data_IF_443764079709
#
_entry.id   IF_443764079709
#
_cell.length_a   1.000
_cell.length_b   1.000
_cell.length_c   1.000
_cell.angle_alpha   90.00
_cell.angle_beta   90.00
_cell.angle_gamma   90.00
#
_symmetry.space_group_name_H-M   'P 1'
#
loop_
_entity.id
_entity.type
_entity.pdbx_description
1 polymer ?
#
# COMPACT_ATOMS: atom_id res chain seq x y z
N UNK A 1 -70.52 -49.30 24.25
CA UNK A 1 -69.53 -49.21 24.68
C UNK A 1 -68.58 -49.58 23.59
N UNK A 2 -67.83 -47.89 23.14
CA UNK A 2 -67.08 -47.86 21.97
C UNK A 2 -65.75 -47.83 22.55
N UNK A 3 -64.44 -48.43 22.23
CA UNK A 3 -63.25 -48.33 22.93
C UNK A 3 -62.57 -47.56 21.55
N UNK A 4 -62.22 -46.44 22.03
CA UNK A 4 -61.32 -45.93 21.05
C UNK A 4 -59.65 -45.68 21.38
N UNK A 5 -58.80 -46.51 20.46
CA UNK A 5 -57.25 -46.76 20.72
C UNK A 5 -56.81 -45.49 19.97
N UNK A 6 -55.91 -44.96 20.86
CA UNK A 6 -55.32 -43.44 20.38
C UNK A 6 -53.95 -44.02 20.05
N UNK A 7 -54.10 -44.21 18.65
CA UNK A 7 -52.51 -44.32 18.00
C UNK A 7 -51.39 -43.44 18.64
N UNK A 8 -50.27 -43.24 19.55
CA UNK A 8 -49.60 -41.98 19.34
C UNK A 8 -48.39 -42.51 18.28
N UNK A 9 -48.57 -41.64 17.40
CA UNK A 9 -47.70 -41.89 16.30
C UNK A 9 -45.93 -40.78 17.02
N UNK A 10 -45.17 -41.22 17.06
CA UNK A 10 -43.70 -41.17 17.95
C UNK A 10 -42.92 -40.78 16.11
N UNK A 11 -42.67 -39.73 15.87
CA UNK A 11 -42.23 -38.91 14.61
C UNK A 11 -40.59 -38.87 15.14
N UNK A 12 -40.17 -39.91 15.19
CA UNK A 12 -38.60 -39.60 15.15
C UNK A 12 -37.94 -38.91 13.82
N UNK A 13 -37.86 -37.74 14.17
CA UNK A 13 -36.87 -36.47 13.55
C UNK A 13 -35.48 -37.44 13.38
N UNK A 14 -35.10 -38.43 12.42
CA UNK A 14 -33.64 -38.42 12.39
C UNK A 14 -33.46 -37.23 11.49
N UNK A 15 -32.80 -35.95 12.20
CA UNK A 15 -31.52 -35.33 11.84
C UNK A 15 -30.66 -35.82 10.89
N UNK A 16 -30.52 -35.63 9.88
CA UNK A 16 -29.79 -36.59 9.13
C UNK A 16 -28.80 -35.16 9.57
N UNK A 17 -27.76 -35.12 10.16
CA UNK A 17 -26.20 -34.46 10.15
C UNK A 17 -25.77 -34.60 8.70
N UNK A 18 -26.22 -33.60 7.89
CA UNK A 18 -25.44 -32.83 7.08
C UNK A 18 -23.98 -32.52 6.95
N UNK A 19 -23.11 -33.72 6.68
CA UNK A 19 -21.78 -33.46 7.08
C UNK A 19 -21.30 -32.11 5.72
N UNK A 20 -21.26 -31.25 6.22
CA UNK A 20 -20.98 -29.94 5.28
C UNK A 20 -19.46 -29.83 5.55
N UNK A 21 -18.75 -30.03 4.62
CA UNK A 21 -17.27 -29.63 4.66
C UNK A 21 -16.90 -28.30 4.88
N UNK A 22 -15.44 -28.16 5.76
CA UNK A 22 -14.79 -27.18 5.92
C UNK A 22 -15.38 -25.88 4.93
N UNK A 23 -15.92 -24.87 5.27
CA UNK A 23 -15.83 -23.80 4.31
C UNK A 23 -14.67 -22.78 4.84
N UNK A 24 -13.60 -22.45 3.62
CA UNK A 24 -13.01 -21.40 4.20
C UNK A 24 -13.14 -20.19 3.37
N UNK A 25 -12.58 -19.17 3.55
CA UNK A 25 -12.43 -18.06 3.18
C UNK A 25 -12.34 -18.02 1.41
N UNK A 26 -12.28 -17.18 0.62
CA UNK A 26 -12.32 -17.46 -1.04
C UNK A 26 -10.72 -16.83 -0.41
N UNK A 27 -10.09 -15.95 0.07
CA UNK A 27 -8.70 -15.79 -0.06
C UNK A 27 -7.95 -17.02 0.42
N UNK A 28 -8.48 -18.01 1.36
CA UNK A 28 -7.72 -19.19 0.72
C UNK A 28 -7.99 -20.33 0.12
N UNK A 29 -7.51 -20.29 -1.30
CA UNK A 29 -7.75 -20.82 -2.29
C UNK A 29 -6.49 -21.57 -2.85
N UNK A 30 -6.38 -22.37 -3.80
CA UNK A 30 -5.69 -22.53 -4.73
C UNK A 30 -4.64 -21.31 -5.43
N UNK A 31 -3.34 -22.00 -5.63
CA UNK A 31 -2.42 -20.62 -5.77
C UNK A 31 -2.06 -19.67 -4.78
N UNK A 32 -2.15 -19.89 -4.04
CA UNK A 32 -1.91 -18.85 -2.71
C UNK A 32 -0.63 -19.17 -2.36
N UNK A 33 -0.14 -17.93 -1.65
CA UNK A 33 1.23 -17.63 -1.43
C UNK A 33 1.53 -17.40 0.34
N UNK A 34 1.83 -18.35 0.90
CA UNK A 34 2.25 -17.99 2.06
C UNK A 34 3.51 -17.54 2.63
N UNK A 35 3.10 -16.38 3.96
CA UNK A 35 4.42 -15.97 4.09
C UNK A 35 5.61 -17.41 4.73
N UNK A 36 6.72 -17.35 4.04
CA UNK A 36 7.85 -17.79 4.61
C UNK A 36 7.94 -18.08 6.15
N UNK A 37 8.41 -18.90 6.68
CA UNK A 37 9.09 -18.93 8.22
C UNK A 37 8.65 -17.94 8.89
N UNK A 38 7.44 -18.56 8.92
CA UNK A 38 6.44 -17.66 10.23
C UNK A 38 5.40 -18.62 10.82
N UNK A 39 4.51 -18.27 11.75
CA UNK A 39 3.43 -18.86 11.86
C UNK A 39 2.44 -18.43 11.39
N UNK A 40 1.54 -19.18 10.34
CA UNK A 40 0.61 -18.85 9.18
C UNK A 40 -0.94 -19.46 9.66
N UNK A 41 -1.63 -18.33 9.60
CA UNK A 41 -3.12 -18.73 10.40
C UNK A 41 -4.08 -19.25 8.76
N UNK A 42 -4.85 -20.11 9.29
CA UNK A 42 -5.25 -21.01 8.13
C UNK A 42 -6.90 -20.93 9.25
N UNK A 43 -7.87 -20.39 8.52
CA UNK A 43 -9.08 -20.40 9.23
C UNK A 43 -10.34 -20.33 8.62
N UNK A 44 -12.00 -20.22 8.90
CA UNK A 44 -12.63 -20.96 8.16
C UNK A 44 -14.00 -21.23 9.40
N UNK A 45 -15.11 -22.01 8.76
CA UNK A 45 -16.47 -22.32 9.86
C UNK A 45 -16.44 -23.71 9.07
N UNK A 46 -16.69 -24.38 10.55
CA UNK A 46 -17.35 -25.65 10.29
C UNK A 46 -18.71 -25.90 11.48
N UNK A 47 -18.97 -26.88 11.69
CA UNK A 47 -20.35 -27.30 12.72
C UNK A 47 -19.42 -26.98 14.48
N UNK A 48 -20.50 -25.89 14.82
CA UNK A 48 -19.90 -25.73 16.65
C UNK A 48 -19.24 -27.24 16.97
N UNK A 49 -18.27 -26.85 17.55
CA UNK A 49 -17.78 -27.76 18.47
C UNK A 49 -17.21 -28.91 17.92
N UNK A 50 -16.97 -29.65 16.51
CA UNK A 50 -16.02 -30.00 15.38
C UNK A 50 -15.00 -29.94 15.39
N UNK A 51 -13.63 -30.66 15.49
CA UNK A 51 -12.72 -31.18 15.44
C UNK A 51 -12.08 -30.76 13.84
N UNK A 52 -11.39 -29.52 13.53
CA UNK A 52 -10.60 -29.18 12.14
C UNK A 52 -9.26 -29.57 12.65
N UNK A 53 -8.65 -30.07 11.48
CA UNK A 53 -7.95 -31.16 11.24
C UNK A 53 -7.49 -30.23 9.63
N UNK A 54 -5.64 -29.29 9.89
CA UNK A 54 -4.63 -28.82 9.10
C UNK A 54 -3.93 -29.55 8.32
N UNK A 55 -4.08 -30.33 7.10
CA UNK A 55 -2.20 -30.86 6.95
C UNK A 55 -1.66 -30.74 5.90
N UNK A 56 -0.52 -29.59 6.22
CA UNK A 56 0.01 -28.93 4.89
C UNK A 56 1.36 -30.21 4.30
N UNK A 57 1.55 -30.08 3.28
CA UNK A 57 2.41 -31.43 2.37
C UNK A 57 3.47 -31.00 3.02
N UNK A 58 4.25 -29.88 3.11
CA UNK A 58 5.61 -29.60 3.46
C UNK A 58 6.18 -29.99 5.20
N UNK A 59 5.09 -30.67 5.88
CA UNK A 59 5.76 -31.68 7.41
C UNK A 59 4.28 -32.61 7.37
N UNK A 60 5.15 -33.36 7.84
CA UNK A 60 4.17 -34.53 8.49
C UNK A 60 3.22 -33.98 9.68
N UNK A 61 3.42 -33.18 10.24
CA UNK A 61 2.45 -32.29 11.48
C UNK A 61 1.37 -31.97 11.28
N UNK A 62 0.50 -32.18 11.58
CA UNK A 62 -1.07 -32.08 11.84
C UNK A 62 -1.95 -31.26 13.02
N UNK A 63 -2.08 -29.82 12.61
CA UNK A 63 -2.39 -28.91 13.62
C UNK A 63 -4.19 -29.33 13.87
N UNK A 64 -4.56 -29.43 15.34
CA UNK A 64 -6.40 -29.85 15.06
C UNK A 64 -6.44 -28.60 16.09
N UNK A 65 -7.78 -28.25 15.78
CA UNK A 65 -8.43 -26.65 16.16
C UNK A 65 -9.92 -27.32 16.49
N UNK A 66 -10.19 -27.07 17.63
CA UNK A 66 -11.79 -27.15 17.69
C UNK A 66 -12.76 -25.70 17.40
N UNK A 67 -13.57 -25.89 16.76
CA UNK A 67 -15.00 -24.78 15.72
C UNK A 67 -15.48 -24.29 17.12
N UNK A 68 -15.56 -23.23 17.29
CA UNK A 68 -16.08 -22.52 18.22
C UNK A 68 -17.74 -22.73 18.38
N UNK A 69 -18.76 -22.08 19.75
CA UNK A 69 -20.18 -22.06 19.56
C UNK A 69 -20.35 -21.40 18.26
N UNK A 70 -20.21 -20.29 17.50
CA UNK A 70 -20.37 -20.24 15.99
C UNK A 70 -19.88 -20.51 15.24
N UNK A 71 -19.30 -22.20 15.64
CA UNK A 71 -18.46 -22.39 14.15
C UNK A 71 -17.36 -22.02 13.77
N UNK A 72 -16.74 -20.67 14.11
CA UNK A 72 -15.38 -20.23 13.69
C UNK A 72 -13.94 -21.21 14.29
N UNK A 73 -13.11 -21.11 13.62
CA UNK A 73 -12.24 -21.43 13.92
C UNK A 73 -10.89 -21.23 12.94
N UNK A 74 -9.53 -21.37 13.79
CA UNK A 74 -8.09 -21.00 13.31
C UNK A 74 -6.90 -21.62 13.44
N UNK A 75 -6.52 -22.11 12.89
CA UNK A 75 -5.50 -22.71 13.28
C UNK A 75 -4.16 -22.32 12.80
N UNK A 76 -3.11 -22.34 13.70
CA UNK A 76 -1.64 -21.69 13.47
C UNK A 76 -0.63 -22.46 12.60
N UNK A 77 -0.19 -22.61 11.55
CA UNK A 77 0.78 -23.47 11.13
C UNK A 77 2.27 -22.86 10.63
N UNK A 78 3.51 -23.77 11.12
CA UNK A 78 4.75 -23.24 10.44
C UNK A 78 4.82 -23.23 8.93
N UNK A 79 5.14 -22.24 8.39
CA UNK A 79 6.24 -22.58 7.47
C UNK A 79 7.26 -22.65 7.31
N UNK A 80 7.81 -23.10 5.76
CA UNK A 80 9.35 -23.38 6.09
C UNK A 80 10.00 -22.17 5.13
N UNK A 81 11.38 -22.42 4.73
CA UNK A 81 11.73 -20.87 3.72
C UNK A 81 10.95 -20.91 2.75
N UNK A 82 11.24 -19.88 1.71
CA UNK A 82 10.80 -19.70 0.48
C UNK A 82 11.00 -20.85 -0.74
N UNK A 83 10.48 -21.23 -1.01
CA UNK A 83 10.78 -22.16 -2.62
C UNK A 83 9.94 -22.14 -3.60
N UNK A 84 10.27 -22.59 -5.25
CA UNK A 84 9.44 -22.80 -6.22
C UNK A 84 8.51 -24.13 -6.16
N UNK A 85 8.63 -24.98 -5.23
CA UNK A 85 7.87 -26.15 -5.12
C UNK A 85 6.73 -25.96 -4.71
N UNK A 86 5.46 -26.57 -5.35
CA UNK A 86 4.11 -26.23 -4.79
C UNK A 86 3.90 -27.40 -3.63
N UNK A 87 3.10 -26.69 -2.95
CA UNK A 87 2.39 -27.84 -1.99
C UNK A 87 1.05 -27.65 -2.32
N UNK A 88 0.37 -29.00 -1.04
CA UNK A 88 -1.01 -28.82 -0.82
C UNK A 88 -1.01 -28.44 0.26
N UNK A 89 -2.57 -27.95 0.90
CA UNK A 89 -3.13 -28.09 2.25
C UNK A 89 -4.23 -28.73 2.30
N UNK A 90 -4.16 -29.44 3.00
CA UNK A 90 -5.50 -30.04 3.30
C UNK A 90 -5.79 -29.84 4.90
N UNK A 91 -7.32 -29.63 4.64
CA UNK A 91 -8.16 -29.09 5.49
C UNK A 91 -9.62 -29.76 5.71
N UNK A 92 -9.81 -30.49 7.33
CA UNK A 92 -11.19 -31.33 7.39
C UNK A 92 -11.34 -31.49 8.71
N UNK A 93 -12.70 -31.43 8.63
CA UNK A 93 -13.61 -32.03 10.07
C UNK A 93 -14.26 -33.21 9.40
N UNK A 94 -13.84 -33.93 8.86
CA UNK A 94 -14.79 -35.41 8.25
C UNK A 94 -14.87 -35.61 6.78
N UNK A 95 -14.85 -34.27 6.37
CA UNK A 95 -14.84 -34.31 5.05
C UNK A 95 -14.02 -33.69 4.36
N UNK A 96 -13.05 -33.43 3.48
CA UNK A 96 -11.54 -32.89 3.05
C UNK A 96 -12.05 -31.73 2.31
N UNK A 97 -11.01 -30.36 2.27
CA UNK A 97 -11.06 -29.75 0.94
C UNK A 97 -9.36 -29.65 0.85
N UNK A 98 -9.00 -29.69 0.03
CA UNK A 98 -7.41 -29.29 -0.38
C UNK A 98 -7.52 -28.36 -1.67
N UNK A 99 -6.25 -27.20 -0.69
CA UNK A 99 -5.85 -26.63 -1.75
C UNK A 99 -4.47 -26.93 -2.82
N UNK A 100 -4.23 -26.43 -3.81
CA UNK A 100 -3.62 -26.49 -4.69
C UNK A 100 -2.23 -25.86 -4.88
N UNK A 101 -1.57 -26.16 -5.22
CA UNK A 101 -0.36 -25.03 -5.59
C UNK A 101 -0.20 -23.79 -5.25
N UNK A 102 0.23 -24.21 -3.42
CA UNK A 102 0.51 -23.22 -2.80
C UNK A 102 1.93 -23.34 -2.65
N UNK A 103 2.55 -22.17 -2.45
CA UNK A 103 3.63 -20.91 -2.78
C UNK A 103 3.92 -21.05 -1.38
N UNK A 104 5.53 -20.82 -1.04
CA UNK A 104 5.61 -20.62 0.40
C UNK A 104 7.09 -19.16 -0.40
N UNK A 105 6.36 -17.69 0.03
CA UNK A 105 7.54 -16.87 -0.29
C UNK A 105 7.29 -15.62 0.06
N UNK A 106 7.20 -14.45 0.52
CA UNK A 106 6.68 -13.13 0.66
C UNK A 106 5.88 -12.99 -0.12
N UNK A 107 4.99 -12.40 1.64
CA UNK A 107 3.33 -11.58 1.03
C UNK A 107 2.98 -10.23 1.85
N UNK A 108 2.56 -8.95 0.68
CA UNK A 108 2.93 -8.10 0.56
C UNK A 108 1.03 -7.65 0.31
N UNK A 109 0.71 -6.37 1.36
CA UNK A 109 -0.57 -5.90 1.46
C UNK A 109 -0.19 -4.92 0.60
N UNK A 110 -1.03 -4.99 -1.13
CA UNK A 110 -0.72 -3.53 -1.45
C UNK A 110 -2.11 -2.66 -1.47
N UNK A 111 -2.15 -1.27 -0.87
CA UNK A 111 -4.05 -0.77 -0.79
C UNK A 111 -3.42 0.53 -1.48
N UNK A 112 -4.53 1.51 -1.03
CA UNK A 112 -4.87 3.13 -1.65
C UNK A 112 -5.95 3.23 -2.47
N UNK A 113 -5.95 4.78 -3.01
CA UNK A 113 -6.64 4.50 -4.33
C UNK A 113 -6.51 4.20 -5.53
N UNK A 114 -6.75 4.86 -6.54
CA UNK A 114 -7.04 4.48 -8.40
C UNK A 114 -5.24 4.56 -8.47
N UNK A 115 -4.29 5.09 -8.24
CA UNK A 115 -2.31 4.99 -8.51
C UNK A 115 -2.61 3.40 -8.24
N UNK A 116 -2.59 2.94 -6.79
CA UNK A 116 -2.48 1.31 -6.65
C UNK A 116 -3.48 0.82 -7.82
N UNK A 117 -5.02 1.14 -7.48
CA UNK A 117 -5.72 0.09 -8.29
C UNK A 117 -5.51 0.03 -9.97
N UNK A 118 -4.81 0.83 -10.63
CA UNK A 118 -4.89 1.18 -11.77
C UNK A 118 -3.86 0.03 -12.67
N UNK A 119 -4.58 -0.99 -13.24
CA UNK A 119 -3.65 -2.47 -13.77
C UNK A 119 -3.14 -2.37 -14.98
N UNK A 120 -2.41 -3.27 -15.41
CA UNK A 120 -1.20 -2.81 -16.07
C UNK A 120 -1.70 -2.66 -17.94
N UNK A 121 -3.13 -2.92 -17.73
CA UNK A 121 -4.07 -2.91 -18.55
C UNK A 121 -4.47 -1.43 -18.95
N UNK A 122 -3.87 -0.21 -17.58
CA UNK A 122 -4.12 1.13 -17.38
C UNK A 122 -5.99 1.30 -17.31
N UNK A 123 -6.35 2.42 -17.08
CA UNK A 123 -7.58 2.47 -17.28
C UNK A 123 -7.74 3.68 -18.76
N UNK A 124 -9.44 3.89 -19.01
CA UNK A 124 -9.85 4.51 -19.73
C UNK A 124 -8.57 5.44 -20.20
N UNK A 125 -8.06 5.51 -21.23
CA UNK A 125 -7.07 6.66 -21.98
C UNK A 125 -6.02 7.08 -20.82
N UNK A 126 -5.72 6.46 -19.93
CA UNK A 126 -4.86 6.41 -19.19
C UNK A 126 -4.04 5.28 -19.50
N UNK A 127 -2.90 4.92 -20.00
CA UNK A 127 -2.24 3.98 -20.47
C UNK A 127 -0.83 3.85 -19.13
N UNK A 128 -0.55 2.73 -18.79
CA UNK A 128 0.98 2.07 -18.09
C UNK A 128 1.87 2.26 -19.31
N UNK A 129 3.16 2.72 -19.12
CA UNK A 129 4.65 2.74 -19.91
C UNK A 129 4.70 0.98 -19.41
N UNK A 130 5.51 1.14 -21.32
CA UNK A 130 5.38 -0.46 -21.59
C UNK A 130 4.36 -1.71 -21.12
N UNK A 131 3.59 -0.99 -20.45
CA UNK A 131 2.15 -2.22 -20.34
C UNK A 131 2.47 -3.59 -21.18
N UNK A 132 2.78 -3.43 -22.28
CA UNK A 132 2.44 -4.92 -23.30
C UNK A 132 3.39 -5.80 -23.44
N UNK A 133 4.74 -4.74 -23.30
CA UNK A 133 6.27 -5.58 -23.09
C UNK A 133 5.47 -6.43 -22.00
N UNK A 134 5.39 -5.86 -21.04
CA UNK A 134 5.42 -6.42 -19.36
C UNK A 134 4.39 -7.58 -19.45
N UNK A 135 3.11 -7.44 -20.02
CA UNK A 135 2.35 -8.83 -19.85
C UNK A 135 2.28 -9.82 -20.84
N UNK A 136 3.64 -9.44 -22.15
CA UNK A 136 3.93 -10.79 -22.84
C UNK A 136 4.96 -11.34 -22.12
N UNK A 137 6.17 -10.65 -21.16
CA UNK A 137 7.00 -11.59 -20.57
C UNK A 137 5.99 -11.60 -18.85
N UNK A 138 4.76 -11.57 -19.16
CA UNK A 138 4.49 -12.31 -17.97
C UNK A 138 4.47 -13.45 -16.93
N UNK A 139 4.68 -14.63 -18.22
CA UNK A 139 4.68 -15.99 -17.46
C UNK A 139 6.20 -16.69 -17.65
N UNK A 140 7.37 -15.12 -17.84
CA UNK A 140 8.83 -15.63 -17.03
C UNK A 140 8.65 -15.37 -15.75
N UNK A 141 7.66 -14.67 -14.73
CA UNK A 141 7.14 -14.35 -13.36
C UNK A 141 6.45 -15.63 -12.90
N UNK A 142 6.61 -16.57 -12.79
CA UNK A 142 5.86 -17.75 -12.55
C UNK A 142 5.74 -17.96 -10.94
N UNK A 143 6.35 -17.20 -9.93
CA UNK A 143 6.79 -17.20 -8.95
C UNK A 143 5.84 -15.80 -8.14
N UNK A 144 5.02 -15.35 -9.13
CA UNK A 144 4.46 -13.98 -8.93
C UNK A 144 2.93 -14.26 -8.91
N UNK A 145 2.44 -14.07 -7.80
CA UNK A 145 0.93 -14.34 -7.48
C UNK A 145 0.13 -13.14 -7.10
N UNK A 146 -1.14 -13.15 -7.67
CA UNK A 146 -2.05 -11.87 -7.15
C UNK A 146 -3.61 -12.36 -6.85
N UNK A 147 -3.79 -11.46 -5.42
CA UNK A 147 -5.40 -11.58 -5.24
C UNK A 147 -5.88 -10.00 -5.15
N UNK A 148 -6.57 -9.76 -6.32
CA UNK A 148 -7.69 -8.41 -6.14
C UNK A 148 -8.82 -9.23 -5.35
N UNK A 149 -8.78 -8.19 -4.45
CA UNK A 149 -10.17 -7.47 -3.46
C UNK A 149 -11.00 -6.91 -4.22
N UNK A 150 -12.22 -7.91 -4.42
CA UNK A 150 -13.42 -6.74 -5.40
C UNK A 150 -13.79 -5.35 -4.56
N UNK A 151 -14.10 -4.59 -5.07
CA UNK A 151 -14.44 -3.35 -4.28
C UNK A 151 -16.13 -3.74 -3.21
N UNK A 152 -15.90 -3.45 -2.51
CA UNK A 152 -16.94 -3.69 -1.76
C UNK A 152 -16.77 -2.88 -0.37
N UNK A 153 -18.22 -2.66 0.42
CA UNK A 153 -18.44 -1.25 1.21
C UNK A 153 -19.41 -2.12 2.26
N UNK A 154 -18.85 -1.83 3.90
CA UNK A 154 -19.71 -2.20 4.74
C UNK A 154 -20.21 -0.98 6.19
N UNK A 155 -21.37 -1.15 6.64
CA UNK A 155 -20.94 0.07 7.81
C UNK A 155 -20.45 -0.92 9.21
N UNK A 156 -20.60 -2.16 8.61
CA UNK A 156 -19.95 -3.25 10.02
C UNK A 156 -18.86 -3.99 9.54
N UNK A 157 -17.83 -4.15 10.26
CA UNK A 157 -16.70 -5.01 9.87
C UNK A 157 -16.89 -6.70 9.70
N UNK A 158 -16.47 -7.04 8.49
CA UNK A 158 -16.94 -8.29 7.61
C UNK A 158 -15.37 -9.41 8.29
N UNK A 159 -16.34 -10.77 8.13
CA UNK A 159 -15.51 -12.00 8.85
C UNK A 159 -14.91 -12.43 6.82
N UNK A 160 -15.05 -12.14 6.03
CA UNK A 160 -15.23 -12.87 4.79
C UNK A 160 -14.88 -11.78 3.97
N UNK A 161 -14.15 -12.03 2.99
CA UNK A 161 -13.63 -11.19 1.26
C UNK A 161 -13.55 -12.28 0.32
N UNK A 162 -14.62 -11.31 -0.52
CA UNK A 162 -14.37 -12.31 -2.14
C UNK A 162 -12.61 -12.22 -2.58
N UNK A 163 -12.25 -13.13 -3.73
CA UNK A 163 -11.42 -12.82 -4.21
C UNK A 163 -9.99 -14.23 -4.65
N UNK A 164 -9.76 -15.02 -5.43
CA UNK A 164 -9.17 -16.09 -5.53
C UNK A 164 -7.44 -15.63 -6.12
N UNK A 165 -6.46 -16.10 -5.72
CA UNK A 165 -4.87 -16.24 -6.24
C UNK A 165 -5.21 -16.77 -7.84
N UNK A 166 -4.30 -15.61 -8.38
CA UNK A 166 -3.83 -15.66 -9.87
C UNK A 166 -2.57 -16.45 -10.18
N UNK A 167 -2.04 -16.76 -10.94
CA UNK A 167 -0.48 -16.70 -11.40
C UNK A 167 -0.44 -15.65 -12.25
N UNK A 168 0.83 -15.72 -12.09
CA UNK A 168 1.45 -14.73 -13.39
C UNK A 168 1.47 -14.83 -14.81
N UNK A 169 0.33 -14.37 -15.32
CA UNK A 169 0.34 -15.10 -17.18
C UNK A 169 -0.12 -14.20 -17.58
N UNK A 170 0.64 -14.20 -19.21
CA UNK A 170 -0.33 -12.70 -20.11
C UNK A 170 -1.93 -12.66 -19.94
N UNK A 171 -2.42 -13.72 -19.59
CA UNK A 171 -3.92 -13.89 -19.55
C UNK A 171 -4.40 -13.09 -18.15
N UNK A 172 -3.74 -13.70 -17.23
CA UNK A 172 -4.47 -12.55 -15.90
C UNK A 172 -3.16 -11.36 -15.68
N UNK A 173 -2.11 -11.07 -16.09
CA UNK A 173 -1.29 -10.10 -15.76
C UNK A 173 -2.29 -8.49 -16.10
N UNK A 174 -2.86 -8.34 -17.11
CA UNK A 174 -3.21 -7.30 -17.69
C UNK A 174 -4.27 -6.47 -16.67
N UNK A 175 -4.89 -7.92 -15.69
CA UNK A 175 -6.05 -7.39 -14.40
C UNK A 175 -4.67 -6.91 -13.20
N UNK A 176 -3.43 -6.73 -13.34
CA UNK A 176 -2.89 -6.72 -11.98
C UNK A 176 -2.61 -5.37 -11.97
N UNK A 177 -3.09 -5.03 -10.55
CA UNK A 177 -2.24 -3.62 -10.12
C UNK A 177 -0.42 -3.29 -10.74
N UNK A 178 -0.39 -2.03 -11.44
CA UNK A 178 0.81 -1.96 -11.86
C UNK A 178 1.84 -1.69 -11.18
N UNK A 179 1.74 -0.63 -10.16
CA UNK A 179 2.26 0.00 -9.22
C UNK A 179 3.04 -1.15 -8.46
N UNK A 180 1.98 -2.25 -7.88
CA UNK A 180 1.77 -3.71 -6.73
C UNK A 180 2.77 -4.77 -7.72
N UNK A 181 2.85 -4.74 -9.57
CA UNK A 181 3.09 -5.77 -9.71
C UNK A 181 4.94 -5.36 -10.33
N UNK A 182 5.16 -4.47 -10.38
CA UNK A 182 6.52 -3.65 -10.25
C UNK A 182 7.08 -3.72 -9.38
N UNK A 183 6.75 -3.89 -8.22
CA UNK A 183 6.97 -4.02 -6.74
C UNK A 183 7.76 -5.58 -6.46
N UNK A 184 6.48 -6.23 -6.95
CA UNK A 184 6.86 -7.86 -6.95
C UNK A 184 8.25 -8.59 -7.39
N UNK A 185 7.82 -7.61 -8.94
CA UNK A 185 8.73 -8.30 -9.88
C UNK A 185 10.24 -7.61 -9.79
N UNK A 186 10.65 -6.64 -8.93
CA UNK A 186 11.43 -6.34 -8.51
C UNK A 186 11.97 -6.96 -7.15
N UNK A 187 11.24 -7.48 -6.17
CA UNK A 187 11.77 -8.51 -5.05
C UNK A 187 11.88 -9.74 -5.67
N UNK A 188 10.48 -10.61 -6.30
CA UNK A 188 11.05 -11.74 -6.95
C UNK A 188 12.60 -11.93 -7.45
N UNK A 189 12.58 -10.84 -8.83
CA UNK A 189 13.71 -10.66 -9.12
C UNK A 189 15.49 -10.98 -7.82
N UNK A 190 15.12 -10.19 -7.16
CA UNK A 190 16.14 -9.78 -6.28
C UNK A 190 16.13 -10.49 -4.92
N UNK A 191 15.44 -11.03 -4.41
CA UNK A 191 15.13 -12.15 -3.61
C UNK A 191 15.32 -13.72 -3.90
N UNK A 192 14.66 -14.16 -5.09
CA UNK A 192 14.42 -15.34 -5.94
C UNK A 192 13.95 -16.22 -4.79
N UNK A 193 12.71 -16.12 -4.73
CA UNK A 193 11.52 -16.45 -3.70
C UNK A 193 10.49 -16.07 -4.31
N UNK A 194 9.10 -16.80 -4.07
CA UNK A 194 7.68 -15.90 -4.74
C UNK A 194 7.63 -15.20 -4.11
N UNK A 195 6.80 -14.49 -4.55
CA UNK A 195 5.93 -12.96 -4.43
C UNK A 195 4.35 -13.16 -3.98
N UNK A 196 3.52 -13.02 -2.88
CA UNK A 196 2.07 -12.86 -3.25
C UNK A 196 1.53 -11.62 -2.49
N UNK A 197 0.95 -10.55 -3.95
CA UNK A 197 0.49 -9.80 -3.78
C UNK A 197 -1.35 -9.83 -2.96
N UNK A 198 -1.63 -9.41 -1.73
CA UNK A 198 -2.99 -9.33 -2.15
C UNK A 198 -3.35 -7.31 -2.01
N UNK A 199 -3.62 -7.40 -3.35
CA UNK A 199 -4.47 -5.93 -3.81
C UNK A 199 -5.76 -5.69 -2.70
N UNK A 200 -5.99 -4.52 -2.32
CA UNK A 200 -7.27 -4.02 -1.87
C UNK A 200 -7.32 -2.61 -1.95
N UNK A 201 -7.44 -2.04 -3.07
CA UNK A 201 -7.47 -0.59 -3.46
C UNK A 201 -9.01 -0.24 -4.11
N UNK A 202 -9.20 1.13 -4.07
CA UNK A 202 -10.21 1.72 -4.82
C UNK A 202 -10.28 3.09 -5.04
N UNK A 203 -10.42 3.67 -6.16
CA UNK A 203 -9.97 4.85 -6.81
C UNK A 203 -11.14 5.75 -5.74
N UNK A 204 -10.62 7.23 -5.76
CA UNK A 204 -11.20 8.16 -5.33
C UNK A 204 -11.16 7.82 -4.13
N UNK A 205 -10.71 6.64 -2.86
CA UNK A 205 -10.54 7.06 -1.57
C UNK A 205 -10.06 8.01 -0.66
N UNK A 206 -10.65 8.31 0.51
CA UNK A 206 -9.93 9.45 1.07
C UNK A 206 -9.32 7.75 2.29
N UNK A 207 -8.19 8.46 3.14
CA UNK A 207 -7.47 7.72 4.38
C UNK A 207 -8.52 7.33 5.16
N UNK A 208 -9.82 7.75 5.57
CA UNK A 208 -10.69 7.59 6.49
C UNK A 208 -11.80 6.86 6.21
N UNK A 209 -11.62 6.07 4.89
CA UNK A 209 -12.25 5.19 4.38
C UNK A 209 -11.50 3.78 4.67
N UNK A 210 -10.50 3.54 5.23
CA UNK A 210 -9.76 2.53 5.37
C UNK A 210 -9.13 2.84 7.07
N UNK A 211 -9.68 3.20 7.87
CA UNK A 211 -9.19 3.75 9.66
C UNK A 211 -10.75 3.44 9.89
N UNK A 212 -10.68 2.27 10.98
CA UNK A 212 -11.55 1.77 11.86
C UNK A 212 -12.31 2.92 12.21
N UNK A 213 -13.75 2.40 12.82
CA UNK A 213 -14.96 3.19 13.27
C UNK A 213 -14.06 4.00 14.87
N UNK A 214 -13.20 3.13 15.84
CA UNK A 214 -13.02 3.63 16.98
C UNK A 214 -12.14 4.60 16.94
N UNK A 215 -11.55 4.58 15.81
CA UNK A 215 -10.22 5.87 15.65
C UNK A 215 -10.68 7.28 15.19
N UNK A 216 -11.74 7.01 13.64
CA UNK A 216 -12.72 7.90 13.19
C UNK A 216 -13.64 8.78 14.46
N UNK A 217 -14.15 7.58 15.48
CA UNK A 217 -14.67 8.96 16.80
C UNK A 217 -13.87 9.53 17.61
N UNK A 218 -12.74 9.59 17.07
CA UNK A 218 -11.74 10.60 17.65
C UNK A 218 -11.54 11.97 17.17
N UNK A 219 -11.84 11.94 15.56
CA UNK A 219 -11.82 12.98 14.74
C UNK A 219 -12.85 14.06 14.98
N UNK A 220 -13.03 15.24 15.53
CA UNK A 220 -14.04 16.19 15.51
C UNK A 220 -14.94 16.53 13.98
N UNK A 221 -14.53 16.61 13.41
CA UNK A 221 -14.54 16.91 11.62
C UNK A 221 -15.11 15.63 10.89
N UNK A 222 -15.19 14.71 11.42
CA UNK A 222 -15.50 13.13 10.72
C UNK A 222 -17.19 12.76 11.46
N UNK A 223 -18.05 13.49 10.54
CA UNK A 223 -19.79 13.14 11.19
C UNK A 223 -19.75 11.26 10.47
N UNK A 224 -20.17 10.22 11.36
CA UNK A 224 -20.13 9.10 11.40
C UNK A 224 -21.90 8.55 11.32
N UNK A 225 -22.61 9.49 11.60
CA UNK A 225 -24.01 9.41 11.62
C UNK A 225 -24.43 8.67 10.32
N UNK A 226 -25.31 7.56 10.17
CA UNK A 226 -25.59 7.07 8.96
C UNK A 226 -25.97 7.63 8.08
N UNK A 227 -26.88 8.67 8.28
CA UNK A 227 -27.16 9.99 7.92
C UNK A 227 -26.10 10.94 6.70
N UNK A 228 -25.28 11.36 7.18
CA UNK A 228 -24.25 11.84 6.74
C UNK A 228 -23.23 11.12 5.53
N UNK A 229 -23.05 9.41 6.48
CA UNK A 229 -22.16 8.44 5.50
C UNK A 229 -22.64 8.46 4.56
N UNK A 230 -24.33 7.75 4.42
CA UNK A 230 -25.04 7.75 3.28
C UNK A 230 -25.33 9.04 2.38
N UNK A 231 -25.14 10.00 2.57
CA UNK A 231 -25.18 11.24 1.31
C UNK A 231 -23.52 11.44 1.01
N UNK A 232 -23.01 10.92 1.52
CA UNK A 232 -21.46 10.71 0.30
C UNK A 232 -21.50 9.86 -0.62
N UNK A 233 -20.39 9.53 -1.28
CA UNK A 233 -20.10 8.91 -2.43
C UNK A 233 -19.39 7.63 -1.84
N UNK A 234 -19.19 6.52 -2.27
CA UNK A 234 -19.05 5.01 -1.59
C UNK A 234 -17.30 5.63 -1.26
N UNK A 235 -16.47 5.70 -2.64
CA UNK A 235 -15.09 6.15 -2.27
C UNK A 235 -14.71 7.16 -1.47
N UNK A 236 -15.83 8.40 -0.73
CA UNK A 236 -15.66 9.24 0.51
C UNK A 236 -16.28 8.80 2.04
N UNK A 237 -16.91 7.75 1.99
CA UNK A 237 -17.47 7.00 3.09
C UNK A 237 -16.90 6.71 3.93
N UNK A 238 -16.42 7.14 5.29
CA UNK A 238 -15.52 6.77 6.70
C UNK A 238 -15.49 5.24 6.83
N UNK A 239 -14.21 4.49 6.94
CA UNK A 239 -14.73 3.30 7.41
C UNK A 239 -15.16 2.09 6.69
N UNK A 240 -15.80 2.33 5.80
CA UNK A 240 -16.72 1.35 5.02
C UNK A 240 -15.49 0.49 4.25
N UNK A 241 -14.58 0.75 3.85
CA UNK A 241 -13.58 0.14 3.08
C UNK A 241 -12.69 -0.85 3.82
N UNK A 242 -12.00 -0.20 5.21
CA UNK A 242 -11.74 -1.14 6.16
C UNK A 242 -12.44 -2.37 6.84
N UNK A 243 -13.67 -1.85 6.96
CA UNK A 243 -14.73 -3.00 7.41
C UNK A 243 -15.03 -4.04 6.13
N UNK A 244 -14.79 -4.04 5.25
CA UNK A 244 -15.13 -4.82 4.16
C UNK A 244 -14.19 -5.54 3.12
N UNK A 245 -12.96 -4.37 3.42
CA UNK A 245 -11.91 -5.05 2.56
C UNK A 245 -10.73 -4.72 3.13
N UNK A 246 -10.09 -4.34 4.64
CA UNK A 246 -9.13 -4.56 5.44
C UNK A 246 -9.25 -5.62 6.61
N UNK A 247 -10.31 -5.22 6.21
CA UNK A 247 -11.08 -6.40 8.30
C UNK A 247 -11.04 -7.55 8.42
N UNK A 248 -11.54 -8.55 6.96
CA UNK A 248 -11.59 -9.46 6.60
C UNK A 248 -9.84 -10.44 6.24
N UNK A 249 -9.12 -9.56 6.24
CA UNK A 249 -7.60 -10.34 6.04
C UNK A 249 -6.77 -10.03 6.92
N UNK A 250 -7.00 -9.67 8.07
CA UNK A 250 -6.04 -9.25 9.25
C UNK A 250 -5.53 -10.62 9.81
N UNK A 251 -6.06 -11.87 9.42
CA UNK A 251 -5.69 -13.66 9.56
C UNK A 251 -4.37 -14.03 8.95
N UNK A 252 -4.40 -13.18 7.51
CA UNK A 252 -4.00 -13.88 6.65
C UNK A 252 -2.51 -12.89 6.76
N UNK A 253 -1.01 -13.82 7.01
CA UNK A 253 0.32 -13.35 7.42
C UNK A 253 0.77 -12.43 6.52
N UNK A 254 1.64 -11.45 6.42
CA UNK A 254 2.22 -10.58 5.30
C UNK A 254 3.17 -9.99 6.19
N UNK A 255 4.13 -9.95 5.08
CA UNK A 255 5.64 -9.29 5.81
C UNK A 255 5.41 -7.54 5.87
N UNK A 256 4.54 -7.14 5.37
CA UNK A 256 4.24 -5.23 5.33
C UNK A 256 3.12 -5.09 4.16
N UNK A 257 3.53 -3.69 3.90
CA UNK A 257 2.24 -2.79 3.59
C UNK A 257 2.74 -2.06 2.53
N UNK A 258 2.25 -1.94 1.12
CA UNK A 258 2.34 -0.70 0.46
C UNK A 258 1.48 0.12 -0.21
N UNK A 259 1.22 1.21 0.16
CA UNK A 259 0.05 2.29 -0.15
C UNK A 259 0.23 3.59 -1.15
N UNK A 260 -0.76 3.44 -1.92
CA UNK A 260 -0.57 4.63 -3.19
C UNK A 260 -1.76 5.46 -2.75
N UNK A 261 -2.23 6.44 -2.09
CA UNK A 261 -3.17 7.64 -1.89
C UNK A 261 -2.99 8.49 -1.18
N UNK A 262 -3.51 9.56 -1.65
CA UNK A 262 -3.22 11.16 -1.18
C UNK A 262 -4.40 11.98 -2.09
N UNK A 263 -4.19 11.81 -3.00
CA UNK A 263 -4.84 12.92 -4.13
C UNK A 263 -6.35 13.53 -3.75
N UNK A 264 -7.27 12.11 -2.93
CA UNK A 264 -8.68 12.60 -2.60
C UNK A 264 -8.47 13.04 -0.96
N UNK A 265 -7.61 13.65 -0.10
CA UNK A 265 -7.41 14.40 0.61
C UNK A 265 -6.25 15.46 0.82
N UNK A 266 -6.37 16.15 -0.64
CA UNK A 266 -5.93 17.60 -1.00
C UNK A 266 -7.05 18.09 -0.34
N UNK A 267 -6.29 19.49 -0.02
CA UNK A 267 -7.04 19.99 1.06
C UNK A 267 -7.13 19.93 2.83
N UNK A 268 -6.66 18.72 3.05
CA UNK A 268 -6.83 18.35 4.05
C UNK A 268 -5.48 17.94 4.62
N UNK A 269 -4.51 18.96 4.23
CA UNK A 269 -3.05 18.37 4.54
C UNK A 269 -2.97 18.47 6.03
N UNK A 270 -3.37 19.07 7.15
CA UNK A 270 -3.40 19.79 8.31
C UNK A 270 -3.66 18.45 9.24
N UNK A 271 -3.87 17.54 9.18
CA UNK A 271 -4.79 16.95 9.28
C UNK A 271 -3.91 15.25 8.98
N UNK A 272 -3.70 15.10 8.11
CA UNK A 272 -3.39 14.10 7.05
C UNK A 272 -2.24 13.01 7.07
N UNK A 273 -1.19 13.33 7.81
CA UNK A 273 -0.07 13.10 8.69
C UNK A 273 -0.44 11.94 9.54
N UNK A 274 -1.46 12.88 10.55
CA UNK A 274 -1.60 11.85 11.99
C UNK A 274 -2.67 11.01 11.73
N UNK A 275 -3.47 11.14 10.61
CA UNK A 275 -4.85 10.20 10.07
C UNK A 275 -4.16 9.40 9.47
N UNK A 276 -2.74 9.13 8.42
CA UNK A 276 -2.19 8.08 7.58
C UNK A 276 -1.47 7.47 9.38
N UNK A 277 -1.04 7.94 9.93
CA UNK A 277 -0.47 7.30 11.22
C UNK A 277 -0.94 6.52 11.67
N UNK A 278 -2.47 6.97 12.38
CA UNK A 278 -3.48 5.96 12.70
C UNK A 278 -3.86 5.20 12.09
N UNK A 279 -4.61 5.24 10.86
CA UNK A 279 -4.97 4.34 10.01
C UNK A 279 -3.88 3.29 10.11
N UNK A 280 -2.55 3.07 9.94
CA UNK A 280 -1.75 2.17 10.34
C UNK A 280 -1.06 1.65 11.73
N UNK A 281 -1.20 2.44 12.49
CA UNK A 281 -1.68 1.69 13.60
C UNK A 281 -2.88 1.07 14.39
N UNK A 282 -3.76 1.08 13.59
CA UNK A 282 -4.87 1.14 13.36
C UNK A 282 -5.11 -1.08 12.59
N UNK A 283 -3.73 -0.52 11.61
CA UNK A 283 -3.99 -2.37 11.08
C UNK A 283 -3.05 -2.79 11.56
N UNK A 284 -2.12 -2.43 12.20
CA UNK A 284 -0.94 -2.78 12.85
C UNK A 284 -1.56 -3.75 13.84
N UNK A 285 -2.67 -2.69 15.26
CA UNK A 285 -3.45 -3.76 15.78
C UNK A 285 -3.44 -4.94 16.02
N UNK A 286 -4.41 -4.83 14.69
CA UNK A 286 -5.23 -5.73 14.75
C UNK A 286 -5.00 -7.28 13.53
N UNK A 287 -3.46 -6.74 12.57
CA UNK A 287 -2.38 -7.94 12.58
C UNK A 287 -1.79 -8.62 13.63
N UNK A 288 -1.33 -7.90 14.99
CA UNK A 288 -1.13 -8.42 15.80
C UNK A 288 0.49 -8.82 15.48
N UNK A 289 1.21 -8.52 14.31
CA UNK A 289 2.31 -9.02 13.92
C UNK A 289 3.50 -7.74 14.69
N UNK A 290 3.47 -7.05 15.37
CA UNK A 290 4.51 -6.08 15.46
C UNK A 290 4.27 -5.09 14.47
N UNK A 291 5.66 -4.09 14.58
CA UNK A 291 5.26 -3.09 13.45
C UNK A 291 5.58 -3.30 11.91
N UNK A 292 4.63 -3.94 11.21
CA UNK A 292 5.09 -4.43 10.04
C UNK A 292 5.46 -2.93 9.08
N UNK A 293 6.66 -3.45 8.67
CA UNK A 293 6.76 -2.78 7.13
C UNK A 293 5.62 -1.69 7.10
N UNK A 294 5.66 -0.70 5.96
CA UNK A 294 4.60 0.41 5.79
C UNK A 294 5.05 1.67 4.85
N UNK A 295 5.68 0.78 3.37
CA UNK A 295 6.43 1.93 2.25
C UNK A 295 5.32 2.32 1.74
N UNK A 296 5.06 4.01 1.65
CA UNK A 296 4.08 4.76 0.61
C UNK A 296 4.90 5.43 -0.44
N UNK A 297 3.73 6.01 -1.41
CA UNK A 297 3.98 6.66 -2.22
C UNK A 297 3.56 8.04 -2.62
N UNK A 298 4.42 9.35 -2.17
CA UNK A 298 3.82 10.82 -2.37
C UNK A 298 2.86 11.21 -3.84
N UNK A 299 2.12 11.56 -3.46
CA UNK A 299 0.92 12.09 -4.50
C UNK A 299 2.26 12.49 -6.01
N UNK A 300 1.33 12.33 -7.14
CA UNK A 300 2.31 12.65 -8.33
C UNK A 300 2.01 14.54 -8.89
N UNK A 301 2.90 14.97 -8.74
CA UNK A 301 2.26 16.57 -9.58
C UNK A 301 1.36 16.41 -10.36
N UNK A 302 0.02 17.46 -9.91
CA UNK A 302 -1.41 17.36 -11.01
C UNK A 302 -1.47 18.48 -10.35
N UNK A 303 -2.18 19.37 -11.51
CA UNK A 303 -3.07 20.53 -11.48
C UNK A 303 -4.29 20.29 -10.90
N UNK A 304 -4.32 20.44 -9.31
CA UNK A 304 -5.34 20.64 -9.00
C UNK A 304 -6.32 22.16 -8.41
N UNK A 305 -7.29 22.24 -7.75
CA UNK A 305 -8.52 23.29 -7.96
C UNK A 305 -7.61 24.60 -7.64
N UNK A 306 -6.71 24.80 -7.23
CA UNK A 306 -6.14 25.90 -7.18
C UNK A 306 -5.04 26.27 -8.10
N UNK A 307 -4.75 25.51 -9.15
CA UNK A 307 -3.99 25.58 -10.68
C UNK A 307 -2.63 24.90 -10.70
N UNK A 308 -2.36 25.31 -11.53
CA UNK A 308 -0.41 24.68 -12.02
C UNK A 308 0.07 25.33 -11.02
N UNK A 309 -0.15 26.46 -10.50
CA UNK A 309 1.39 27.20 -9.59
C UNK A 309 0.62 27.26 -8.24
N UNK A 310 -0.34 26.89 -7.92
CA UNK A 310 -1.09 26.29 -6.57
C UNK A 310 -0.19 25.38 -5.67
N UNK A 311 -0.52 25.29 -4.43
CA UNK A 311 0.77 24.29 -3.52
C UNK A 311 -0.39 23.68 -2.96
N UNK A 312 -1.63 23.13 -3.06
CA UNK A 312 -2.34 22.44 -2.41
C UNK A 312 -2.14 21.21 -2.56
N UNK A 313 -1.47 20.43 -3.52
CA UNK A 313 -1.19 19.18 -3.27
C UNK A 313 0.83 18.90 -3.07
N UNK A 314 1.42 19.87 -3.12
CA UNK A 314 2.86 20.56 -2.40
C UNK A 314 2.40 20.37 -0.89
N UNK A 315 0.74 21.01 -0.40
CA UNK A 315 1.15 20.89 1.12
C UNK A 315 0.81 19.32 1.42
N UNK A 316 0.19 18.71 0.68
CA UNK A 316 -0.08 17.40 1.17
C UNK A 316 0.58 16.60 0.74
N UNK A 317 1.68 16.62 -0.05
CA UNK A 317 3.40 15.85 -0.29
C UNK A 317 4.37 15.95 0.99
N UNK A 318 3.96 17.09 1.37
CA UNK A 318 4.53 17.47 2.65
C UNK A 318 4.20 17.16 3.68
N UNK A 319 3.17 16.91 3.60
CA UNK A 319 2.20 16.23 5.10
C UNK A 319 2.64 14.71 4.95
N UNK A 320 2.88 13.85 3.82
CA UNK A 320 3.10 12.60 3.63
C UNK A 320 4.16 12.62 4.41
N UNK A 321 5.87 13.30 3.50
CA UNK A 321 6.70 13.45 4.00
C UNK A 321 6.67 13.87 5.80
N UNK A 322 6.25 13.98 5.92
CA UNK A 322 5.93 14.32 8.00
C UNK A 322 5.07 12.70 8.44
N UNK A 323 5.01 12.28 7.63
CA UNK A 323 4.10 10.90 8.37
C UNK A 323 5.60 9.87 8.65
N UNK A 324 6.14 9.69 7.92
CA UNK A 324 6.76 8.88 8.35
C UNK A 324 7.80 9.06 9.29
N UNK A 325 7.50 10.11 10.35
CA UNK A 325 8.41 10.86 11.60
C UNK A 325 7.58 10.08 12.62
N UNK A 326 6.03 9.81 12.13
CA UNK A 326 5.40 9.81 13.02
C UNK A 326 4.65 8.05 13.19
N UNK A 327 5.13 7.19 11.75
CA UNK A 327 5.14 6.04 11.37
C UNK A 327 6.39 5.56 11.86
N UNK A 328 6.72 4.47 12.52
CA UNK A 328 7.92 3.58 13.24
C UNK A 328 7.49 2.66 11.85
N UNK A 329 8.92 2.44 11.65
CA UNK A 329 9.18 1.21 10.59
C UNK A 329 8.37 1.54 8.67
N UNK A 330 8.72 2.50 8.77
CA UNK A 330 8.03 3.22 7.22
C UNK A 330 8.60 3.77 6.54
N UNK A 331 8.77 4.14 5.30
CA UNK A 331 9.51 5.12 4.20
C UNK A 331 8.42 5.65 3.16
N UNK A 332 8.55 6.74 3.17
CA UNK A 332 7.88 7.18 1.71
C UNK A 332 8.92 7.33 0.18
N UNK A 333 8.30 7.00 -0.61
CA UNK A 333 9.07 7.21 -2.44
C UNK A 333 8.49 8.90 -2.83
N UNK A 334 9.32 9.44 -3.13
CA UNK A 334 9.06 10.29 -4.04
C UNK A 334 8.75 10.17 -5.88
N UNK A 335 7.70 10.54 -6.24
CA UNK A 335 7.22 11.09 -7.68
C UNK A 335 7.38 12.00 -8.60
N UNK A 336 8.17 13.16 -7.78
CA UNK A 336 8.33 14.46 -8.37
C UNK A 336 8.62 14.57 -9.80
N UNK A 337 9.32 13.09 -10.29
CA UNK A 337 10.08 12.86 -11.44
C UNK A 337 9.45 12.07 -12.36
N UNK A 338 8.50 11.35 -11.79
CA UNK A 338 7.97 10.64 -12.62
C UNK A 338 6.59 11.09 -13.46
N UNK A 339 6.54 11.97 -13.80
CA UNK A 339 5.45 12.50 -14.55
C UNK A 339 5.99 13.34 -16.33
N UNK A 340 5.32 13.62 -17.08
CA UNK A 340 5.53 13.95 -18.37
C UNK A 340 4.56 15.44 -18.50
N UNK A 341 5.40 16.71 -18.78
CA UNK A 341 4.60 18.05 -19.15
C UNK A 341 3.31 17.74 -19.70
N UNK A 342 2.91 17.21 -21.05
CA UNK A 342 1.64 16.67 -20.84
C UNK A 342 0.26 15.69 -19.96
N UNK A 343 0.82 15.23 -19.38
CA UNK A 343 0.10 14.72 -17.72
C UNK A 343 -0.69 15.62 -16.68
N UNK A 344 -0.20 16.79 -17.27
CA UNK A 344 -0.24 17.86 -15.66
C UNK A 344 -1.56 17.84 -15.47
N UNK A 345 -2.57 17.31 -16.82
CA UNK A 345 -4.21 17.17 -15.94
C UNK A 345 -4.68 15.54 -15.80
N UNK A 346 -3.40 15.00 -16.37
CA UNK A 346 -3.58 13.27 -16.12
C UNK A 346 -3.31 12.91 -14.58
N UNK A 347 -4.43 12.34 -13.21
CA UNK A 347 -3.60 12.43 -12.34
C UNK A 347 -3.34 10.75 -11.89
N UNK A 348 -3.21 10.51 -13.33
CA UNK A 348 -2.52 8.97 -13.33
C UNK A 348 -1.28 8.73 -14.36
N UNK A 349 -0.51 9.04 -13.68
CA UNK A 349 1.02 8.83 -14.25
C UNK A 349 1.05 8.06 -14.57
N UNK A 350 1.20 7.50 -16.53
CA UNK A 350 1.49 6.25 -16.98
C UNK A 350 2.78 5.37 -16.28
N UNK A 351 4.10 6.20 -15.79
CA UNK A 351 5.21 5.75 -15.53
C UNK A 351 4.93 4.82 -13.55
N UNK A 352 4.84 3.91 -13.98
CA UNK A 352 3.91 2.48 -12.83
C UNK A 352 5.46 1.78 -12.32
N UNK A 353 6.44 1.90 -13.49
CA UNK A 353 7.72 0.98 -13.16
C UNK A 353 8.36 1.68 -12.04
N UNK A 354 8.78 3.03 -12.19
CA UNK A 354 9.68 3.39 -11.42
C UNK A 354 8.85 3.94 -9.90
N UNK A 355 7.92 4.08 -9.78
CA UNK A 355 7.43 3.82 -8.50
C UNK A 355 6.98 2.36 -7.92
N UNK A 356 6.59 1.37 -8.26
CA UNK A 356 6.55 -0.06 -7.99
C UNK A 356 8.31 -0.57 -7.60
N UNK A 357 9.61 -0.19 -8.62
CA UNK A 357 10.83 -0.39 -8.05
C UNK A 357 11.34 0.55 -6.92
N UNK A 358 11.25 1.42 -6.87
CA UNK A 358 11.11 2.55 -5.46
C UNK A 358 10.90 2.13 -4.14
N UNK A 359 9.50 1.78 -4.50
CA UNK A 359 9.00 0.73 -3.12
C UNK A 359 9.80 -0.10 -2.80
N UNK A 360 10.28 -1.47 -4.01
CA UNK A 360 10.92 -2.36 -3.76
C UNK A 360 12.17 -2.01 -3.32
N UNK A 361 12.74 -1.35 -3.40
CA UNK A 361 14.02 -0.54 -2.99
C UNK A 361 14.39 0.03 -1.53
N UNK A 362 13.19 0.39 -1.20
CA UNK A 362 13.00 0.46 0.34
C UNK A 362 12.86 -0.61 1.15
N UNK A 363 11.77 -1.59 0.81
CA UNK A 363 11.62 -2.81 1.02
C UNK A 363 13.03 -3.90 1.11
N UNK A 364 13.99 -3.85 -0.04
CA UNK A 364 15.27 -4.62 -0.24
C UNK A 364 16.52 -4.21 0.58
N UNK A 365 16.00 -2.77 1.50
CA UNK A 365 16.71 -2.07 2.19
C UNK A 365 16.66 -2.18 3.42
N UNK A 366 15.32 -1.62 3.44
CA UNK A 366 14.80 -1.78 5.11
C UNK A 366 14.77 -2.94 5.79
N UNK A 367 13.80 -4.02 5.03
CA UNK A 367 13.18 -4.85 5.54
C UNK A 367 14.10 -6.55 5.08
N UNK A 368 14.79 -6.09 4.01
CA UNK A 368 15.65 -7.50 3.88
C UNK A 368 17.18 -7.28 4.07
N UNK A 369 17.64 -6.47 4.85
CA UNK A 369 18.86 -5.79 4.89
C UNK A 369 19.82 -5.78 3.53
N UNK A 370 19.50 -5.77 2.52
CA UNK A 370 20.20 -5.03 1.36
C UNK A 370 20.78 -4.16 1.40
N UNK A 371 22.12 -3.73 2.62
CA UNK A 371 22.27 -2.52 2.57
C UNK A 371 23.36 -1.64 1.15
N UNK A 372 23.72 -2.18 0.56
CA UNK A 372 24.12 -1.94 -0.95
C UNK A 372 22.77 -0.99 -1.63
N UNK A 373 21.41 -1.35 -1.41
CA UNK A 373 20.23 -0.94 -2.33
C UNK A 373 20.03 0.92 -1.30
N UNK A 374 20.53 1.55 -2.13
CA UNK A 374 19.45 3.11 -1.78
C UNK A 374 18.15 3.20 -2.07
N UNK A 375 17.18 3.54 -1.08
CA UNK A 375 16.47 3.38 -0.15
C UNK A 375 15.94 4.97 -0.27
N UNK A 376 16.18 5.82 -0.31
CA UNK A 376 15.96 7.43 -0.14
C UNK A 376 16.80 8.43 -1.25
N UNK A 377 16.10 9.03 -1.65
CA UNK A 377 16.51 10.38 -2.30
C UNK A 377 16.82 11.74 -1.40
N UNK A 378 17.74 12.36 -1.94
CA UNK A 378 18.10 13.73 -1.14
C UNK A 378 16.86 14.16 0.06
N UNK A 379 16.91 14.69 1.16
CA UNK A 379 15.92 15.17 1.87
C UNK A 379 16.65 16.70 2.06
N UNK A 380 16.05 17.47 2.46
CA UNK A 380 16.22 18.46 3.19
C UNK A 380 16.64 18.89 4.09
N UNK A 381 17.75 19.15 5.13
CA UNK A 381 18.35 18.48 6.54
C UNK A 381 18.33 20.29 6.99
N UNK A 382 18.80 21.53 6.41
CA UNK A 382 18.89 22.40 7.09
C UNK A 382 19.75 23.94 5.79
N UNK A 383 19.16 24.80 6.20
CA UNK A 383 20.00 26.21 5.12
C UNK A 383 20.65 27.04 5.96
N UNK A 384 21.91 27.80 5.37
CA UNK A 384 22.42 28.69 5.89
C UNK A 384 22.18 29.98 5.00
N UNK A 385 22.21 31.42 5.35
CA UNK A 385 22.17 32.17 4.69
C UNK A 385 23.48 32.84 4.76
N UNK A 386 23.96 33.45 3.77
CA UNK A 386 25.43 33.93 3.84
C UNK A 386 25.29 34.61 2.16
N UNK A 387 25.78 35.97 2.32
CA UNK A 387 26.81 36.52 1.33
C UNK A 387 25.39 36.83 0.00
N UNK A 388 24.36 36.61 0.18
CA UNK A 388 23.04 37.24 -0.40
C UNK A 388 22.77 35.66 -1.27
N UNK A 389 23.18 34.48 -0.73
CA UNK A 389 22.93 33.31 -1.11
C UNK A 389 22.34 32.66 0.06
N UNK A 390 21.76 31.10 -0.28
CA UNK A 390 21.14 30.17 0.34
C UNK A 390 21.85 28.99 0.19
N UNK A 391 22.59 28.33 1.63
CA UNK A 391 23.16 26.72 1.70
C UNK A 391 22.40 25.64 1.92
N UNK A 392 21.80 24.94 1.13
CA UNK A 392 21.13 23.92 1.33
C UNK A 392 22.09 22.64 1.99
N UNK A 393 22.06 22.02 3.09
CA UNK A 393 22.39 20.53 3.14
C UNK A 393 20.85 19.76 3.26
N UNK A 394 21.61 18.42 2.41
CA UNK A 394 20.90 17.12 2.87
C UNK A 394 21.17 16.00 3.44
N UNK A 395 20.06 15.41 3.64
CA UNK A 395 20.09 13.93 4.60
C UNK A 395 20.19 12.75 3.01
N UNK A 396 20.73 11.55 2.43
CA UNK A 396 20.96 11.18 1.57
C UNK A 396 21.67 11.22 0.16
N UNK A 397 22.73 12.30 0.74
CA UNK A 397 23.56 12.83 -0.29
C UNK A 397 24.85 12.53 0.05
N UNK A 398 25.64 11.46 0.43
CA UNK A 398 26.88 11.35 0.82
C UNK A 398 27.67 11.34 -0.27
N UNK A 399 27.51 11.15 -1.44
CA UNK A 399 28.19 10.88 -2.69
C UNK A 399 27.73 11.70 -3.74
N UNK A 400 27.01 12.90 -3.41
CA UNK A 400 26.82 14.05 -3.96
C UNK A 400 25.48 13.98 -4.50
N UNK A 401 25.10 14.58 -6.15
CA UNK A 401 24.44 15.03 -6.75
C UNK A 401 24.83 14.09 -8.25
N UNK A 402 23.33 14.05 -9.15
CA UNK A 402 23.67 13.71 -10.25
C UNK A 402 24.10 14.30 -11.34
N UNK A 403 24.01 16.07 -11.31
CA UNK A 403 24.11 16.90 -12.14
C UNK A 403 24.45 18.03 -11.24
N UNK A 404 25.38 18.74 -12.11
CA UNK A 404 25.87 20.46 -11.60
C UNK A 404 25.42 21.56 -12.23
N UNK A 405 24.62 21.29 -13.45
CA UNK A 405 23.96 21.90 -14.12
C UNK A 405 22.83 22.15 -14.51
N UNK A 406 21.82 22.98 -15.20
CA UNK A 406 20.49 22.79 -15.71
C UNK A 406 19.64 22.09 -14.52
N UNK A 407 19.60 22.26 -13.32
CA UNK A 407 18.84 22.03 -12.23
C UNK A 407 17.85 23.07 -12.31
N UNK A 408 16.66 22.50 -12.45
CA UNK A 408 15.41 22.83 -12.27
C UNK A 408 14.53 22.82 -11.12
N UNK A 409 13.27 23.54 -10.86
CA UNK A 409 12.28 23.47 -10.00
C UNK A 409 12.85 24.12 -8.41
N UNK A 410 14.03 25.01 -8.97
CA UNK A 410 14.26 25.82 -7.16
C UNK A 410 13.40 27.42 -7.36
N UNK A 411 12.99 27.65 -6.65
CA UNK A 411 12.57 28.94 -6.25
C UNK A 411 13.04 29.59 -5.22
N UNK A 412 13.33 31.00 -5.05
CA UNK A 412 13.70 31.52 -3.79
C UNK A 412 13.01 32.68 -3.37
N UNK A 413 12.99 33.22 -2.11
CA UNK A 413 12.05 34.21 -2.03
C UNK A 413 12.90 35.43 -0.75
N UNK A 414 12.72 36.87 -1.14
CA UNK A 414 13.00 37.52 -0.33
C UNK A 414 12.08 38.40 0.65
N UNK A 415 12.25 39.23 1.54
CA UNK A 415 11.09 39.63 3.07
C UNK A 415 9.76 39.59 2.14
N UNK A 416 9.89 40.03 0.81
CA UNK A 416 8.12 40.31 0.24
C UNK A 416 7.64 38.58 0.30
N UNK A 417 8.63 37.98 0.25
CA UNK A 417 7.74 36.78 0.32
C UNK A 417 7.26 36.24 -1.15
N UNK A 418 7.89 36.57 -2.21
CA UNK A 418 7.46 36.26 -3.30
C UNK A 418 8.63 35.48 -3.82
N UNK A 419 8.08 34.34 -4.12
CA UNK A 419 8.93 33.28 -5.07
C UNK A 419 9.05 33.64 -6.69
N UNK A 420 10.37 33.25 -6.90
CA UNK A 420 11.21 33.75 -8.11
C UNK A 420 12.30 32.60 -8.58
N UNK A 421 12.16 32.13 -9.80
CA UNK A 421 13.35 31.32 -10.28
C UNK A 421 14.57 31.20 -9.52
N UNK A 422 15.17 30.10 -9.00
CA UNK A 422 16.41 30.37 -8.40
C UNK A 422 17.62 29.58 -9.46
N UNK A 423 18.89 30.90 -9.34
CA UNK A 423 20.12 29.56 -10.13
C UNK A 423 20.74 28.51 -8.85
N UNK A 424 21.07 27.84 -8.87
CA UNK A 424 21.68 26.56 -8.79
C UNK A 424 22.74 26.37 -8.75
N UNK A 425 23.90 26.47 -8.05
CA UNK A 425 25.28 25.96 -7.76
C UNK A 425 25.36 24.80 -7.24
N UNK A 426 26.51 23.71 -7.17
CA UNK A 426 26.75 22.41 -6.23
C UNK A 426 27.87 22.53 -6.44
N UNK A 427 27.87 22.49 -4.82
CA UNK A 427 29.70 22.61 -3.84
C UNK A 427 29.73 21.18 -3.43
N UNK A 428 30.93 20.95 -5.03
CA UNK A 428 30.97 19.60 -4.99
C UNK A 428 32.21 18.94 -3.69
N UNK A 429 32.77 20.18 -2.87
CA UNK A 429 33.97 19.52 -1.83
C UNK A 429 32.54 19.56 -0.74
N UNK A 430 31.77 20.76 -0.47
CA UNK A 430 30.84 20.26 0.53
C UNK A 430 29.80 19.46 0.54
N UNK A 431 29.33 18.81 -0.25
CA UNK A 431 27.98 18.69 -1.46
C UNK A 431 26.81 19.36 -0.71
N UNK A 432 26.94 20.37 -1.31
CA UNK A 432 25.65 21.16 -0.43
C UNK A 432 25.03 21.90 -2.18
N UNK A 433 23.97 22.62 -1.98
CA UNK A 433 23.85 23.17 -2.91
C UNK A 433 23.22 24.81 -2.27
N UNK A 434 23.85 25.92 -3.84
CA UNK A 434 23.98 26.97 -3.18
C UNK A 434 23.02 27.57 -4.18
N UNK A 435 22.03 28.53 -3.65
CA UNK A 435 21.06 29.16 -4.09
C UNK A 435 21.03 30.53 -4.18
N UNK A 436 20.49 31.23 -5.57
CA UNK A 436 20.72 32.48 -5.69
C UNK A 436 19.89 33.02 -6.61
N UNK A 437 19.49 34.06 -6.68
CA UNK A 437 18.64 34.96 -7.80
C UNK A 437 19.41 36.75 -7.51
N UNK A 438 19.74 37.26 -8.86
CA UNK A 438 20.56 38.46 -9.08
C UNK A 438 19.28 39.25 -8.35
N UNK A 439 18.47 39.33 -8.28
CA UNK A 439 17.40 40.21 -7.83
C UNK A 439 16.86 40.12 -6.49
N UNK A 440 17.64 38.82 -5.66
CA UNK A 440 17.05 38.90 -4.60
C UNK A 440 18.04 38.78 -3.67
N UNK A 441 18.80 39.98 -3.15
CA UNK A 441 20.07 40.35 -2.37
C UNK A 441 20.03 40.06 -0.77
N UNK A 442 18.95 39.77 -0.88
CA UNK A 442 18.66 39.45 0.58
C UNK A 442 17.55 38.21 0.96
N UNK A 443 17.73 36.60 0.25
CA UNK A 443 17.08 35.65 0.04
C UNK A 443 16.26 35.06 1.23
N UNK A 444 15.37 34.87 1.97
CA UNK A 444 14.80 34.07 3.00
C UNK A 444 14.45 33.13 3.30
N UNK A 445 13.90 32.26 1.90
CA UNK A 445 13.62 31.07 1.91
C UNK A 445 13.45 30.46 0.59
N UNK A 446 13.95 29.16 0.31
CA UNK A 446 13.86 28.51 -0.78
C UNK A 446 12.57 27.47 -0.94
N UNK A 447 12.40 27.01 -2.04
CA UNK A 447 11.23 26.03 -2.46
C UNK A 447 11.70 25.15 -3.71
N UNK A 448 11.49 23.93 -3.76
CA UNK A 448 12.04 22.75 -4.28
C UNK A 448 10.82 21.99 -5.00
N UNK A 449 9.82 22.39 -5.94
CA UNK A 449 9.00 21.42 -6.26
C UNK A 449 8.03 21.61 -5.73
N UNK A 450 7.85 22.78 -5.07
CA UNK A 450 6.63 22.76 -4.23
C UNK A 450 5.89 23.65 -4.50
N UNK A 451 4.98 23.02 -5.95
CA UNK A 451 3.81 23.79 -6.73
C UNK A 451 3.20 22.45 -6.63
N UNK A 452 1.71 22.17 -7.57
CA UNK A 452 0.88 21.30 -7.95
C UNK A 452 1.21 20.47 -8.81
N UNK A 453 1.64 21.26 -9.82
CA UNK A 453 2.76 20.71 -11.02
C UNK A 453 4.25 21.49 -11.34
N UNK A 454 5.16 20.47 -11.09
CA UNK A 454 6.15 20.98 -11.04
C UNK A 454 7.68 20.16 -10.42
N UNK A 455 8.14 19.55 -11.96
CA UNK A 455 9.01 18.24 -12.27
C UNK A 455 10.52 18.91 -11.97
N UNK A 456 10.72 17.91 -10.68
CA UNK A 456 12.00 17.66 -10.74
C UNK A 456 13.32 17.02 -11.35
N UNK A 457 14.14 17.34 -11.44
CA UNK A 457 15.46 16.97 -12.25
C UNK A 457 16.88 16.82 -11.51
N UNK A 458 16.69 16.64 -9.71
CA UNK A 458 18.09 16.33 -9.43
C UNK A 458 17.91 15.03 -8.40
N UNK A 459 18.58 14.60 -8.47
CA UNK A 459 18.66 12.99 -7.60
C UNK A 459 20.09 12.93 -6.67
N UNK A 460 20.34 11.97 -6.11
CA UNK A 460 21.60 11.46 -5.59
C UNK A 460 22.15 10.99 -6.84
N UNK A 461 22.99 10.23 -6.66
CA UNK A 461 24.22 9.33 -7.32
C UNK A 461 23.26 7.66 -7.94
N UNK A 462 22.51 7.79 -6.72
CA UNK A 462 21.79 6.38 -7.23
C UNK A 462 20.66 6.61 -8.07
N UNK A 463 20.06 7.94 -8.29
CA UNK A 463 19.29 8.04 -9.53
C UNK A 463 17.38 8.22 -8.65
N UNK A 464 17.85 8.25 -7.50
CA UNK A 464 16.72 9.40 -6.48
C UNK A 464 16.62 10.46 -6.40
N UNK A 465 15.06 10.54 -6.62
CA UNK A 465 14.79 12.61 -7.03
C UNK A 465 15.13 12.69 -5.22
N UNK A 466 15.86 14.31 -5.17
CA UNK A 466 15.28 14.74 -4.09
C UNK A 466 14.02 15.08 -3.89
N UNK A 467 13.43 15.38 -2.79
CA UNK A 467 12.47 15.11 -1.95
C UNK A 467 11.61 16.66 -2.34
N UNK A 468 10.35 16.83 -2.85
CA UNK A 468 9.84 18.30 -2.70
C UNK A 468 10.10 18.93 -1.29
N UNK A 469 10.50 19.83 -1.08
CA UNK A 469 10.47 20.91 0.47
C UNK A 469 10.15 22.40 0.26
N UNK A 470 9.85 22.73 1.37
CA UNK A 470 10.21 23.87 1.55
C UNK A 470 10.64 24.48 2.67
N UNK A 471 11.24 25.77 2.78
CA UNK A 471 12.31 26.27 4.09
C UNK A 471 11.75 26.87 4.89
N UNK A 472 10.16 27.86 4.37
CA UNK A 472 9.30 28.52 5.00
C UNK A 472 8.30 28.22 5.33
N UNK A 473 7.17 28.83 6.38
CA UNK A 473 6.14 28.71 6.66
C UNK A 473 5.03 29.85 6.29
N UNK A 474 5.41 30.63 5.45
CA UNK A 474 4.57 31.95 5.02
C UNK A 474 3.16 31.55 4.89
N UNK A 475 2.35 30.15 4.46
CA UNK A 475 1.22 29.71 4.50
C UNK A 475 0.62 29.40 5.85
N UNK A 476 -0.57 30.04 6.50
CA UNK A 476 -0.89 29.53 7.55
C UNK A 476 -2.10 29.94 7.66
#
# INVERSE_FOLDING_TARGET
MKKVYFLTFLFCCLVAAVFAKPILPEILSDNMVLQQNAKVNIWGKSAPGKTVAVRPSWTSEVTKVKADAKGNWIASISTPSAGFTPYSLSVSDGEEVVLNNVLIGEVWLASGQSNMEMPLNGFWNNPVLKANETIAMAGQNKGIRFVTIPKTEAMEPQETVKGMWQECTPENAPGFSATAYYFAQTLYRALHVPVGIIVSSWGGSRVECWTSREILETYPDVDLSEKAINELPSSARPMVMYNAMIRPLIHYTVKGFIWYQGESNVGSHDVYAERLANMVNCWRKDWRLGDLPFYYVEIAPFIYGDGETGTSGALLREAQFKAQFLIPNSGMISTNDLVEDYEKTNIHPRNKIDVGKRLAFMALSQTYGHAGVADHGPEYKSMEIKGGKIFLSFNHSENGFSRTVGINGFEIAGNDRIFHPAKVEVDLNNRILIVSNENIPNPVAVRYCFKNFQIGNLYNTRELPVVPFRTDNFEK
#
